data_IF_793312121942
#
_entry.id   IF_793312121942
#
_cell.length_a   1.000
_cell.length_b   1.000
_cell.length_c   1.000
_cell.angle_alpha   90.00
_cell.angle_beta   90.00
_cell.angle_gamma   90.00
#
_symmetry.space_group_name_H-M   'P 1'
#
loop_
_entity.id
_entity.type
_entity.pdbx_description
1 polymer ?
#
# COMPACT_ATOMS: atom_id res chain seq x y z
N UNK A 1 29.34 7.13 16.31
CA UNK A 1 29.18 6.01 14.87
C UNK A 1 27.71 6.92 14.66
N UNK A 2 27.97 7.07 12.81
CA UNK A 2 26.96 7.81 12.10
C UNK A 2 25.59 6.95 12.32
N UNK A 3 24.66 7.33 12.26
CA UNK A 3 23.05 6.20 12.19
C UNK A 3 23.23 5.92 10.54
N UNK A 4 23.54 4.22 10.39
CA UNK A 4 23.05 4.00 8.48
C UNK A 4 22.24 4.76 7.60
N UNK A 5 22.62 5.31 6.61
CA UNK A 5 21.89 5.91 5.73
C UNK A 5 20.79 5.19 5.13
N UNK A 6 19.74 6.19 4.85
CA UNK A 6 18.91 5.30 3.85
C UNK A 6 19.18 5.03 2.56
N UNK A 7 19.17 3.73 2.02
CA UNK A 7 19.47 3.60 1.11
C UNK A 7 17.90 2.87 -0.11
N UNK A 8 18.33 3.44 -1.41
CA UNK A 8 17.32 2.50 -2.07
C UNK A 8 17.86 2.02 -3.70
N UNK A 9 17.76 0.89 -3.87
CA UNK A 9 18.49 0.36 -5.03
C UNK A 9 17.08 0.05 -6.28
N UNK A 10 17.54 0.27 -7.45
CA UNK A 10 16.47 0.47 -8.37
C UNK A 10 17.19 -0.35 -9.51
N UNK A 11 16.26 -1.41 -9.77
CA UNK A 11 16.68 -2.53 -11.16
C UNK A 11 15.41 -2.48 -12.05
N UNK A 12 15.72 -3.19 -13.62
CA UNK A 12 14.79 -3.29 -13.96
C UNK A 12 13.35 -4.08 -13.47
N UNK A 13 12.51 -4.30 -13.56
CA UNK A 13 10.80 -4.38 -13.21
C UNK A 13 11.07 -5.96 -14.37
N UNK A 14 11.30 -7.25 -13.84
CA UNK A 14 10.82 -8.39 -14.17
C UNK A 14 9.59 -8.84 -14.24
N UNK A 15 8.79 -8.81 -13.34
CA UNK A 15 7.55 -9.47 -12.88
C UNK A 15 6.60 -8.33 -12.91
N UNK A 16 6.65 -7.22 -12.29
CA UNK A 16 5.59 -5.89 -12.13
C UNK A 16 5.03 -5.39 -13.76
N UNK A 17 5.87 -5.67 -14.57
CA UNK A 17 5.72 -4.88 -16.03
C UNK A 17 4.43 -4.62 -16.80
N UNK A 18 4.72 -3.73 -17.64
CA UNK A 18 3.04 -3.01 -18.21
C UNK A 18 2.32 -4.21 -18.64
N UNK A 19 2.27 -5.29 -18.98
CA UNK A 19 1.36 -6.91 -18.91
C UNK A 19 1.14 -7.13 -17.68
N UNK A 20 1.68 -6.80 -16.69
CA UNK A 20 0.80 -7.61 -15.15
C UNK A 20 0.00 -6.23 -14.77
N UNK A 21 0.38 -4.82 -14.78
CA UNK A 21 -0.34 -3.35 -14.59
C UNK A 21 -1.88 -3.80 -15.75
N UNK A 22 -1.92 -4.13 -16.74
CA UNK A 22 -3.07 -4.20 -17.60
C UNK A 22 -3.81 -5.15 -17.30
N UNK A 23 -3.06 -6.33 -16.50
CA UNK A 23 -3.45 -7.83 -16.04
C UNK A 23 -4.33 -7.01 -14.37
N UNK A 24 -3.80 -6.48 -13.95
CA UNK A 24 -4.29 -5.91 -12.62
C UNK A 24 -5.34 -4.84 -13.08
N UNK A 25 -5.01 -4.38 -13.94
CA UNK A 25 -6.42 -2.63 -14.33
C UNK A 25 -7.73 -4.33 -14.80
N UNK A 26 -7.65 -5.40 -15.66
CA UNK A 26 -8.25 -5.69 -15.84
C UNK A 26 -9.33 -6.30 -15.06
N UNK A 27 -8.94 -6.73 -13.92
CA UNK A 27 -9.46 -7.40 -13.07
C UNK A 27 -10.95 -6.15 -12.54
N UNK A 28 -10.88 -5.52 -12.91
CA UNK A 28 -11.56 -3.72 -12.89
C UNK A 28 -12.94 -4.39 -12.96
N UNK A 29 -13.17 -5.19 -14.42
CA UNK A 29 -14.44 -5.45 -15.45
C UNK A 29 -15.10 -6.68 -14.58
N UNK A 30 -14.10 -7.59 -13.70
CA UNK A 30 -14.98 -8.17 -12.73
C UNK A 30 -15.66 -7.75 -11.90
N UNK A 31 -15.73 -6.57 -11.16
CA UNK A 31 -16.39 -5.68 -10.40
C UNK A 31 -18.18 -5.37 -11.43
N UNK A 32 -17.97 -5.50 -12.99
CA UNK A 32 -19.21 -5.61 -13.26
C UNK A 32 -20.47 -6.54 -13.39
N UNK A 33 -19.52 -7.89 -12.76
CA UNK A 33 -20.40 -8.91 -13.05
C UNK A 33 -21.67 -9.03 -11.69
N UNK A 34 -21.35 -8.39 -10.90
CA UNK A 34 -22.38 -8.24 -9.80
C UNK A 34 -23.74 -7.47 -10.32
N UNK A 35 -23.72 -6.21 -10.83
CA UNK A 35 -24.06 -5.26 -11.47
C UNK A 35 -25.08 -6.11 -12.90
N UNK A 36 -24.03 -6.30 -13.45
CA UNK A 36 -24.81 -7.33 -14.78
C UNK A 36 -26.13 -8.52 -13.66
N UNK A 37 -25.55 -9.13 -13.45
CA UNK A 37 -26.57 -10.12 -12.01
C UNK A 37 -28.01 -9.47 -11.64
N UNK A 38 -27.31 -8.42 -10.88
CA UNK A 38 -29.00 -7.15 -10.41
C UNK A 38 -29.59 -7.02 -11.18
N UNK A 39 -29.15 -6.67 -12.68
CA UNK A 39 -29.85 -6.15 -13.81
C UNK A 39 -30.68 -7.33 -14.09
N UNK A 40 -30.25 -8.57 -14.54
CA UNK A 40 -30.98 -9.43 -14.85
C UNK A 40 -32.06 -9.82 -13.86
N UNK A 41 -31.49 -9.78 -12.45
CA UNK A 41 -32.31 -10.94 -11.23
C UNK A 41 -33.65 -9.59 -11.61
N UNK A 42 -33.23 -8.30 -11.72
CA UNK A 42 -34.58 -7.64 -11.39
C UNK A 42 -35.57 -7.52 -12.58
N UNK A 43 -34.70 -7.85 -13.66
CA UNK A 43 -35.70 -7.90 -14.99
C UNK A 43 -36.40 -9.52 -15.01
N UNK A 44 -36.34 -10.33 -14.26
CA UNK A 44 -37.23 -11.88 -14.47
C UNK A 44 -38.48 -11.28 -13.08
N UNK A 45 -38.29 -10.78 -12.06
CA UNK A 45 -38.97 -10.96 -10.64
C UNK A 45 -40.09 -9.39 -11.23
N UNK A 46 -41.05 -10.00 -10.59
CA UNK A 46 -42.36 -8.83 -10.34
C UNK A 46 -41.91 -7.74 -9.71
N UNK A 47 -41.81 -6.45 -10.33
CA UNK A 47 -41.43 -4.96 -9.28
C UNK A 47 -42.66 -5.00 -7.99
N UNK A 48 -41.63 -5.12 -7.26
CA UNK A 48 -42.20 -4.79 -5.46
C UNK A 48 -41.49 -4.15 -4.78
N UNK A 49 -41.73 -4.12 -3.42
CA UNK A 49 -40.29 -2.98 -2.20
C UNK A 49 -39.68 -3.89 -2.09
N UNK A 50 -39.37 -5.29 -2.07
CA UNK A 50 -37.87 -6.26 -2.17
C UNK A 50 -37.16 -6.05 -3.06
N UNK A 51 -37.58 -5.92 -4.56
CA UNK A 51 -36.91 -5.62 -5.72
C UNK A 51 -35.84 -4.33 -5.83
N UNK A 52 -36.96 -3.32 -4.81
CA UNK A 52 -35.67 -1.97 -4.90
C UNK A 52 -34.37 -2.13 -3.85
N UNK A 53 -34.38 -3.56 -3.09
CA UNK A 53 -33.00 -3.61 -2.03
C UNK A 53 -32.00 -4.26 -2.64
N UNK A 54 -32.56 -4.98 -3.80
CA UNK A 54 -31.50 -5.35 -4.93
C UNK A 54 -30.15 -5.10 -5.21
N UNK A 55 -30.42 -3.72 -6.16
CA UNK A 55 -29.19 -2.62 -6.55
C UNK A 55 -28.50 -1.98 -5.24
N UNK A 56 -29.10 -2.03 -3.82
CA UNK A 56 -28.54 -1.46 -3.10
C UNK A 56 -27.34 -2.18 -2.23
N UNK A 57 -28.07 -3.71 -1.99
CA UNK A 57 -27.04 -4.70 -2.07
C UNK A 57 -26.01 -5.43 -2.90
N UNK A 58 -25.89 -4.59 -3.99
CA UNK A 58 -25.04 -5.04 -4.90
C UNK A 58 -23.90 -3.91 -4.97
N UNK A 59 -24.39 -2.74 -4.77
CA UNK A 59 -23.78 -1.71 -4.53
C UNK A 59 -22.84 -1.98 -3.47
N UNK A 60 -23.26 -2.43 -1.92
CA UNK A 60 -22.88 -2.62 -0.71
C UNK A 60 -21.89 -3.89 -0.91
N UNK A 61 -21.76 -5.02 -1.97
CA UNK A 61 -21.23 -6.13 -2.38
C UNK A 61 -20.26 -5.53 -3.25
N UNK A 62 -20.20 -5.14 -4.29
CA UNK A 62 -19.37 -4.41 -4.97
C UNK A 62 -18.52 -3.50 -4.72
N UNK A 63 -18.27 -2.50 -3.59
CA UNK A 63 -17.95 -1.73 -2.86
C UNK A 63 -16.82 -2.09 -2.07
N UNK A 64 -17.70 -4.26 -0.74
CA UNK A 64 -16.84 -4.14 -0.06
C UNK A 64 -15.77 -5.29 -1.05
N UNK A 65 -16.02 -6.03 -2.09
CA UNK A 65 -14.88 -6.54 -2.87
C UNK A 65 -14.03 -5.36 -3.81
N UNK A 66 -13.96 -4.00 -3.87
CA UNK A 66 -13.41 -3.52 -4.27
C UNK A 66 -11.24 -3.70 -4.54
N UNK A 67 -10.95 -4.20 -3.00
CA UNK A 67 -10.16 -5.16 -3.59
C UNK A 67 -9.28 -5.73 -4.23
N UNK A 68 -10.25 -7.28 -4.21
CA UNK A 68 -10.43 -8.14 -5.27
C UNK A 68 -10.72 -7.51 -6.98
N UNK A 69 -11.38 -6.79 -6.81
CA UNK A 69 -11.32 -6.30 -8.11
C UNK A 69 -10.43 -5.37 -8.80
N UNK A 70 -9.46 -4.67 -8.08
CA UNK A 70 -8.56 -3.89 -8.32
C UNK A 70 -7.29 -4.80 -7.87
N UNK A 71 -7.61 -6.33 -8.31
CA UNK A 71 -6.22 -7.21 -8.89
C UNK A 71 -5.43 -7.42 -7.47
N UNK A 72 -6.01 -7.44 -6.11
CA UNK A 72 -4.99 -7.94 -4.94
C UNK A 72 -4.53 -9.02 -5.01
N UNK A 73 -5.49 -10.25 -5.70
CA UNK A 73 -5.25 -11.70 -6.45
C UNK A 73 -3.64 -11.62 -6.71
N UNK A 74 -3.87 -11.21 -7.62
CA UNK A 74 -3.09 -10.84 -9.19
C UNK A 74 -1.57 -10.52 -8.13
N UNK A 75 -1.55 -9.22 -7.69
CA UNK A 75 -0.86 -8.69 -6.92
C UNK A 75 -0.36 -9.21 -5.93
N UNK A 76 -1.02 -9.87 -4.92
CA UNK A 76 -0.10 -10.90 -4.19
C UNK A 76 0.47 -11.89 -4.58
N UNK A 77 -0.21 -12.50 -5.39
CA UNK A 77 0.02 -13.91 -6.19
C UNK A 77 1.83 -13.70 -6.79
N UNK A 78 1.72 -12.28 -7.65
CA UNK A 78 3.22 -11.51 -7.81
C UNK A 78 4.23 -11.44 -6.98
N UNK A 79 4.05 -10.82 -5.50
CA UNK A 79 4.67 -10.79 -4.64
C UNK A 79 5.01 -11.83 -3.92
N UNK A 80 4.20 -12.89 -3.64
CA UNK A 80 4.81 -13.58 -3.17
C UNK A 80 5.45 -15.14 -3.78
N UNK A 81 5.52 -14.44 -5.57
CA UNK A 81 6.62 -15.54 -6.38
C UNK A 81 8.09 -15.27 -6.31
N UNK A 82 7.91 -13.58 -5.41
CA UNK A 82 9.58 -12.86 -5.51
C UNK A 82 10.55 -13.52 -4.59
N UNK A 83 12.01 -13.38 -5.19
CA UNK A 83 12.47 -14.25 -3.97
C UNK A 83 12.60 -14.25 -2.79
N UNK A 84 11.95 -14.93 -1.22
CA UNK A 84 12.06 -14.55 -0.46
C UNK A 84 13.42 -14.54 0.58
N UNK A 85 14.24 -12.95 0.83
CA UNK A 85 14.81 -13.05 1.80
C UNK A 85 14.67 -13.53 2.94
N UNK A 86 15.25 -14.27 3.54
CA UNK A 86 15.53 -15.17 4.63
C UNK A 86 15.68 -14.33 6.42
N UNK A 87 14.34 -13.34 5.88
CA UNK A 87 13.89 -13.00 7.28
C UNK A 87 13.36 -14.01 8.41
N UNK A 88 13.34 -14.83 8.64
CA UNK A 88 12.42 -15.86 9.82
C UNK A 88 12.16 -14.76 10.56
N UNK A 89 10.90 -14.05 10.98
CA UNK A 89 10.50 -14.12 12.58
C UNK A 89 9.23 -12.70 12.10
N UNK A 90 9.62 -11.74 11.70
CA UNK A 90 9.54 -10.24 11.20
C UNK A 90 8.14 -10.39 10.44
N UNK A 91 7.03 -9.29 10.86
CA UNK A 91 5.67 -9.33 10.23
C UNK A 91 5.99 -8.57 8.93
N UNK A 92 5.33 -9.46 7.74
CA UNK A 92 5.23 -8.56 6.11
C UNK A 92 4.05 -8.38 5.76
N UNK A 93 3.97 -7.43 4.70
CA UNK A 93 2.80 -6.51 4.50
C UNK A 93 3.16 -6.61 2.99
N UNK A 94 2.15 -6.84 2.06
CA UNK A 94 1.97 -6.75 1.05
C UNK A 94 1.62 -5.60 0.40
N UNK A 95 1.83 -4.66 -0.04
CA UNK A 95 2.06 -2.87 -0.50
C UNK A 95 2.68 -2.78 -2.00
N UNK A 96 1.77 -1.76 -2.22
CA UNK A 96 2.34 -1.15 -3.47
C UNK A 96 3.23 0.27 -3.12
N UNK A 97 4.25 0.23 -3.56
CA UNK A 97 5.11 1.59 -3.28
C UNK A 97 4.70 2.48 -4.35
N UNK A 98 4.96 3.85 -3.58
CA UNK A 98 4.78 5.07 -4.71
C UNK A 98 5.82 6.04 -4.10
N UNK A 99 6.89 6.41 -4.91
CA UNK A 99 7.92 7.29 -4.49
C UNK A 99 7.74 9.14 -5.41
N UNK A 100 8.19 9.99 -4.28
CA UNK A 100 8.25 11.57 -4.53
C UNK A 100 9.88 11.52 -4.66
N UNK A 101 10.30 11.90 -5.93
CA UNK A 101 9.45 12.05 -7.39
C UNK A 101 9.59 10.51 -7.25
N UNK A 102 8.70 10.29 -8.66
CA UNK A 102 8.26 9.10 -9.23
C UNK A 102 9.26 8.67 -10.24
N UNK A 103 9.73 7.44 -9.86
CA UNK A 103 10.34 6.40 -10.82
C UNK A 103 10.02 6.25 -12.19
N UNK A 104 8.65 5.70 -12.09
CA UNK A 104 7.84 5.49 -13.46
C UNK A 104 7.15 6.77 -14.24
N UNK A 105 7.58 6.83 -15.88
CA UNK A 105 7.00 8.04 -16.10
C UNK A 105 6.35 7.32 -17.46
N UNK A 106 5.72 7.83 -18.16
CA UNK A 106 4.61 7.52 -19.47
C UNK A 106 3.38 6.78 -19.29
N UNK A 107 2.89 6.34 -20.46
CA UNK A 107 1.43 5.54 -20.28
C UNK A 107 1.01 4.83 -18.87
N UNK A 108 2.61 4.02 -18.69
CA UNK A 108 2.32 3.50 -17.56
C UNK A 108 1.79 4.46 -16.33
N UNK A 109 2.62 5.38 -16.01
CA UNK A 109 2.55 5.83 -14.88
C UNK A 109 0.86 6.88 -14.74
N UNK A 110 0.36 7.06 -16.15
CA UNK A 110 -1.46 7.04 -16.10
C UNK A 110 -2.29 5.72 -15.96
N UNK A 111 -2.21 4.17 -16.05
CA UNK A 111 -2.83 3.33 -16.23
C UNK A 111 -2.28 2.88 -14.63
N UNK A 112 -1.14 3.49 -13.91
CA UNK A 112 -0.61 2.53 -12.78
C UNK A 112 -0.10 3.25 -11.83
N UNK A 113 -0.52 4.13 -10.55
CA UNK A 113 0.13 4.61 -9.77
C UNK A 113 1.04 4.43 -8.95
N UNK A 114 1.73 3.41 -9.09
CA UNK A 114 2.10 2.40 -8.30
C UNK A 114 3.87 2.22 -9.09
N UNK A 115 4.93 2.70 -8.23
CA UNK A 115 6.61 2.86 -8.80
C UNK A 115 6.54 0.86 -8.51
N UNK A 116 5.93 0.80 -7.59
CA UNK A 116 6.29 -1.11 -6.94
C UNK A 116 5.25 -1.74 -6.51
N UNK A 117 5.32 -3.03 -6.70
CA UNK A 117 4.51 -3.91 -5.24
C UNK A 117 5.76 -4.95 -4.96
N UNK A 118 5.59 -4.76 -3.66
CA UNK A 118 6.48 -5.53 -2.35
C UNK A 118 6.01 -5.80 -1.23
N UNK A 119 6.95 -6.63 -0.35
CA UNK A 119 6.76 -7.15 0.68
C UNK A 119 7.02 -5.47 1.46
N UNK A 120 6.64 -5.05 2.43
CA UNK A 120 7.29 -4.72 3.60
C UNK A 120 7.32 -4.76 4.73
N UNK A 121 8.66 -4.89 5.49
CA UNK A 121 8.78 -5.24 6.97
C UNK A 121 9.20 -3.90 7.39
N UNK A 122 8.78 -4.29 8.92
CA UNK A 122 9.08 -3.42 10.06
C UNK A 122 10.29 -4.60 10.80
N UNK A 123 11.42 -4.03 10.72
CA UNK A 123 12.79 -4.35 11.43
C UNK A 123 13.17 -3.58 12.44
N UNK A 124 13.74 -4.14 13.38
CA UNK A 124 13.73 -3.74 14.70
C UNK A 124 14.55 -1.94 14.70
N UNK A 125 15.15 -1.67 13.71
CA UNK A 125 16.07 -0.56 13.26
C UNK A 125 15.60 -0.18 12.27
N UNK A 126 14.79 -0.75 11.09
CA UNK A 126 14.76 -0.18 10.18
C UNK A 126 13.00 -0.31 9.56
N UNK A 127 12.54 0.38 8.64
CA UNK A 127 12.00 -0.20 7.71
C UNK A 127 12.75 -0.69 5.99
N UNK A 128 12.31 -1.86 5.76
CA UNK A 128 12.76 -2.96 4.70
C UNK A 128 11.51 -2.88 4.13
N UNK A 129 11.97 -2.37 2.40
CA UNK A 129 10.91 -2.71 1.68
C UNK A 129 11.25 -3.45 0.41
N UNK A 130 10.81 -4.32 -0.41
CA UNK A 130 11.38 -5.19 -1.21
C UNK A 130 10.26 -6.02 -2.35
N UNK A 131 10.28 -5.15 -3.54
CA UNK A 131 9.76 -5.07 -4.92
C UNK A 131 10.34 -5.90 -5.63
N UNK A 132 9.93 -5.54 -6.94
CA UNK A 132 10.48 -6.13 -7.75
C UNK A 132 11.53 -5.62 -8.77
N UNK A 133 11.50 -4.71 -8.45
CA UNK A 133 12.07 -3.57 -9.15
C UNK A 133 12.95 -2.38 -8.35
N UNK A 134 12.18 -2.22 -6.78
CA UNK A 134 12.85 -1.49 -5.85
C UNK A 134 13.45 -1.78 -4.40
N UNK A 135 14.55 -1.62 -3.93
CA UNK A 135 14.44 -2.12 -2.96
C UNK A 135 15.33 -0.76 -2.11
N UNK A 136 14.66 -0.60 -0.74
CA UNK A 136 14.41 0.36 0.40
C UNK A 136 14.52 -0.35 1.39
N UNK A 137 15.89 0.52 2.50
CA UNK A 137 16.42 0.07 3.77
C UNK A 137 15.84 1.66 4.45
N UNK A 138 15.37 2.55 5.33
CA UNK A 138 14.84 3.62 5.60
C UNK A 138 14.92 2.98 7.17
N UNK A 139 15.81 3.83 8.31
CA UNK A 139 16.49 3.35 9.32
C UNK A 139 15.32 4.71 9.76
N UNK A 140 14.68 4.26 11.26
CA UNK A 140 13.44 4.94 11.75
C UNK A 140 13.89 6.37 11.83
N UNK A 141 15.19 6.82 12.87
CA UNK A 141 15.47 8.27 12.86
C UNK A 141 15.40 8.70 11.66
N UNK A 142 15.88 8.45 10.72
CA UNK A 142 15.72 9.17 9.26
C UNK A 142 14.09 10.11 8.77
N UNK A 143 13.34 9.16 9.51
CA UNK A 143 11.89 9.08 9.06
C UNK A 143 11.32 10.27 9.97
N UNK A 144 11.08 11.23 9.35
CA UNK A 144 10.53 12.83 9.63
C UNK A 144 8.96 12.36 10.55
N UNK A 145 8.10 12.02 9.34
CA UNK A 145 7.10 12.08 9.82
C UNK A 145 5.73 10.68 8.87
N UNK A 146 5.43 9.93 9.60
CA UNK A 146 4.20 8.90 9.39
C UNK A 146 2.60 9.62 9.16
N UNK A 147 2.02 9.42 8.25
CA UNK A 147 0.51 10.13 7.99
C UNK A 147 0.25 9.24 7.18
N UNK A 148 -1.27 9.01 7.82
CA UNK A 148 -2.52 8.05 6.77
C UNK A 148 -2.90 9.19 6.05
N UNK A 149 -2.36 9.10 4.69
CA UNK A 149 -2.98 9.42 3.40
C UNK A 149 -4.35 8.88 2.85
N UNK A 150 -5.64 9.49 3.30
CA UNK A 150 -6.69 9.19 2.72
C UNK A 150 -6.88 9.24 1.00
N UNK A 151 -7.62 8.55 0.03
CA UNK A 151 -7.65 8.95 -1.51
C UNK A 151 -9.46 8.85 -1.78
N UNK A 152 -9.67 9.73 -2.72
CA UNK A 152 -10.78 10.35 -2.48
C UNK A 152 -11.62 11.24 -2.28
N UNK A 153 -12.87 11.57 -2.68
CA UNK A 153 -13.76 13.00 -3.04
C UNK A 153 -14.01 13.36 -1.46
N UNK A 154 -13.55 14.33 -0.88
CA UNK A 154 -14.67 14.84 0.47
C UNK A 154 -14.27 13.89 1.68
N UNK A 155 -13.43 13.30 1.80
CA UNK A 155 -13.15 12.11 3.43
C UNK A 155 -13.80 10.69 3.18
N UNK A 156 -14.86 10.96 2.36
CA UNK A 156 -15.70 9.58 2.14
C UNK A 156 -15.60 8.61 1.30
N UNK A 157 -14.63 7.47 2.56
CA UNK A 157 -13.44 6.63 1.60
C UNK A 157 -13.92 5.56 1.26
N UNK A 158 -14.42 4.91 -0.19
CA UNK A 158 -14.51 3.58 -0.50
C UNK A 158 -13.85 2.80 -0.42
N UNK A 159 -12.12 3.28 -0.29
CA UNK A 159 -10.69 2.40 -0.35
C UNK A 159 -9.96 2.48 1.00
N UNK A 160 -9.20 1.82 1.23
CA UNK A 160 -7.97 1.78 2.37
C UNK A 160 -7.64 2.99 2.15
N UNK A 161 -6.76 3.31 3.17
CA UNK A 161 -5.95 4.31 3.26
C UNK A 161 -4.39 4.11 2.52
N UNK A 162 -3.24 5.33 2.44
CA UNK A 162 -2.09 5.08 2.25
C UNK A 162 -1.56 5.47 3.40
N UNK A 163 -0.20 5.10 3.63
CA UNK A 163 0.61 5.60 4.47
C UNK A 163 1.85 6.33 4.11
N UNK A 164 1.63 7.63 4.02
CA UNK A 164 2.72 8.62 3.58
C UNK A 164 3.63 8.90 4.70
N UNK A 165 5.25 8.51 4.04
CA UNK A 165 6.09 7.97 4.74
C UNK A 165 7.20 9.66 4.66
N UNK A 166 7.30 10.73 5.25
CA UNK A 166 8.57 11.43 4.87
C UNK A 166 9.79 11.31 5.36
N UNK A 167 10.69 11.39 4.54
CA UNK A 167 12.39 10.87 4.96
C UNK A 167 13.04 12.00 5.38
N UNK A 168 13.76 12.69 6.00
CA UNK A 168 14.86 13.97 6.31
C UNK A 168 15.85 13.12 5.54
N UNK A 169 16.20 14.28 5.11
CA UNK A 169 17.89 14.09 4.39
C UNK A 169 17.93 13.09 3.39
N UNK A 170 17.32 13.12 2.45
CA UNK A 170 17.46 12.05 1.66
C UNK A 170 17.43 12.96 -0.33
N UNK A 171 18.52 12.90 -0.38
CA UNK A 171 18.19 13.97 -1.82
C UNK A 171 17.45 13.29 -2.92
N UNK A 172 17.10 11.94 -2.85
CA UNK A 172 16.70 11.38 -3.69
C UNK A 172 15.13 11.20 -3.67
N UNK A 173 14.87 10.75 -2.35
CA UNK A 173 13.10 11.11 -2.03
C UNK A 173 12.77 11.73 -1.33
N UNK A 174 12.20 12.33 -1.13
CA UNK A 174 11.15 13.70 -0.60
C UNK A 174 9.96 12.73 0.11
N UNK A 175 9.47 11.63 -0.52
CA UNK A 175 8.55 11.28 0.40
C UNK A 175 8.00 9.93 -0.28
N UNK A 176 7.59 8.91 0.46
CA UNK A 176 7.15 7.74 -0.25
C UNK A 176 5.62 7.05 0.24
N UNK A 177 5.09 6.31 -0.11
CA UNK A 177 3.43 6.07 -0.11
C UNK A 177 3.66 4.46 0.02
N UNK A 178 2.73 4.16 1.23
CA UNK A 178 2.20 2.48 0.96
C UNK A 178 1.10 2.23 1.07
N UNK A 179 0.14 1.40 -0.39
CA UNK A 179 -0.67 1.29 -0.30
C UNK A 179 -0.99 -0.60 0.05
N UNK A 180 -1.80 -0.59 0.85
CA UNK A 180 -2.25 -2.43 1.38
C UNK A 180 -2.84 -3.08 -0.13
N UNK A 181 -2.05 -4.35 -0.29
CA UNK A 181 -2.22 -5.12 -1.67
C UNK A 181 -2.54 -6.31 -1.43
N UNK A 182 -2.91 -6.44 0.26
CA UNK A 182 -2.86 -7.95 0.32
C UNK A 182 -4.22 -8.64 0.47
N UNK A 183 -5.42 -7.69 0.80
CA UNK A 183 -7.19 -8.25 0.85
C UNK A 183 -7.91 -8.01 -0.21
N UNK A 184 -8.73 -9.19 0.32
CA UNK A 184 -9.67 -9.45 -1.09
C UNK A 184 -10.81 -8.40 -0.90
N UNK A 185 -10.97 -7.90 0.35
CA UNK A 185 -12.37 -7.24 0.69
C UNK A 185 -11.47 -5.91 1.36
N UNK A 186 -12.67 -4.57 1.18
CA UNK A 186 -12.57 -3.48 1.86
C UNK A 186 -12.47 -3.56 3.66
N UNK A 187 -13.08 -4.17 4.24
CA UNK A 187 -12.81 -4.23 5.59
C UNK A 187 -11.90 -5.05 6.49
N UNK A 188 -10.95 -5.75 5.67
CA UNK A 188 -9.64 -6.51 5.50
C UNK A 188 -8.72 -5.63 5.34
N UNK A 189 -9.01 -4.86 4.44
CA UNK A 189 -7.62 -3.73 3.79
C UNK A 189 -7.23 -2.57 4.95
N UNK A 190 -8.48 -2.42 4.98
CA UNK A 190 -9.37 -0.88 6.53
C UNK A 190 -8.01 -1.53 7.59
N UNK A 191 -8.62 -2.68 7.89
CA UNK A 191 -7.89 -3.26 9.53
C UNK A 191 -6.40 -3.53 9.03
N UNK A 192 -6.03 -4.26 8.18
CA UNK A 192 -4.38 -4.19 7.62
C UNK A 192 -3.89 -2.87 7.85
N UNK A 193 -4.35 -2.09 7.16
CA UNK A 193 -3.40 -0.58 6.75
C UNK A 193 -3.36 0.30 8.38
N UNK A 194 -4.42 -0.11 8.93
CA UNK A 194 -4.59 0.79 10.51
C UNK A 194 -3.28 0.06 11.41
N UNK A 195 -3.32 -1.57 11.13
CA UNK A 195 -1.95 -2.33 11.63
C UNK A 195 -1.01 -2.13 11.34
N UNK A 196 -0.33 -1.71 10.53
CA UNK A 196 0.80 -0.68 9.46
C UNK A 196 1.19 0.01 10.09
N UNK A 197 0.01 1.03 9.78
CA UNK A 197 0.24 2.50 10.41
C UNK A 197 0.60 2.85 11.88
N UNK A 198 0.10 2.24 12.69
CA UNK A 198 0.29 1.97 14.49
C UNK A 198 1.35 1.19 14.80
N UNK A 199 1.99 0.25 13.87
CA UNK A 199 3.17 -0.11 14.12
C UNK A 199 4.48 0.43 13.53
N UNK A 200 4.32 1.46 12.54
CA UNK A 200 5.15 2.18 12.02
C UNK A 200 5.55 3.07 12.99
N UNK A 201 4.20 3.79 13.38
CA UNK A 201 4.27 4.79 14.42
C UNK A 201 5.15 4.69 15.04
N UNK A 202 4.52 3.96 16.24
CA UNK A 202 5.17 2.91 17.31
C UNK A 202 6.99 3.02 16.99
N UNK A 203 7.01 2.22 16.13
CA UNK A 203 9.22 2.40 15.92
C UNK A 203 9.58 3.85 15.88
N UNK A 204 8.76 4.48 14.73
CA UNK A 204 9.17 6.03 14.43
C UNK A 204 9.39 6.31 15.91
N UNK A 205 8.61 6.60 16.69
CA UNK A 205 8.25 7.13 18.26
C UNK A 205 9.40 6.92 18.98
N UNK A 206 9.81 4.90 19.07
CA UNK A 206 10.39 4.93 19.76
C UNK A 206 12.34 5.07 19.30
N UNK A 207 12.43 5.11 18.25
CA UNK A 207 13.60 5.54 17.51
C UNK A 207 14.06 7.01 17.82
N UNK A 208 13.21 7.92 17.88
CA UNK A 208 13.38 9.19 17.64
C UNK A 208 13.31 9.67 19.62
N UNK A 209 13.08 8.79 20.44
CA UNK A 209 13.01 8.80 22.20
C UNK A 209 14.32 8.29 22.34
N UNK A 210 14.53 7.23 22.11
CA UNK A 210 15.86 6.66 21.69
C UNK A 210 17.63 7.85 21.56
N UNK A 211 17.06 8.43 20.15
CA UNK A 211 17.71 9.43 19.74
C UNK A 211 18.09 10.40 20.93
N UNK A 212 16.83 11.30 21.41
CA UNK A 212 16.67 12.44 22.54
C UNK A 212 17.28 11.92 23.53
N UNK A 213 17.37 10.39 24.14
CA UNK A 213 17.94 10.86 25.22
C UNK A 213 19.42 10.22 25.75
N UNK A 214 19.47 10.32 23.67
CA UNK A 214 21.73 10.32 23.89
C UNK A 214 22.63 11.36 23.29
N UNK A 215 21.42 12.32 23.87
CA UNK A 215 22.08 13.61 23.32
C UNK A 215 22.46 14.40 24.39
N UNK A 216 24.20 14.04 24.74
CA UNK A 216 25.06 14.57 25.65
C UNK A 216 24.44 15.88 26.22
N UNK A 217 24.08 16.36 27.48
CA UNK A 217 24.24 17.61 28.19
C UNK A 217 25.81 18.09 27.82
N UNK A 218 25.38 19.44 26.56
CA UNK A 218 26.58 19.51 26.21
C UNK A 218 26.35 21.10 27.13
N UNK A 219 26.67 21.24 28.41
CA UNK A 219 26.90 22.14 29.35
C UNK A 219 27.92 22.89 28.65
N UNK A 220 27.88 24.12 28.64
CA UNK A 220 28.70 25.36 29.21
C UNK A 220 30.01 25.01 29.60
N UNK A 221 31.20 25.20 29.66
CA UNK A 221 32.00 25.69 29.68
C UNK A 221 32.86 26.23 28.99
#
# INVERSE_FOLDING_TARGET
MQAPSPTIEIVQPKRFTAAAVMIISAYGVLLLLPLFFAILLVSLLKFGLLTILIPLLVVAVTVSLLPFGLGNTYATRLVKSLPAEESRGEEAFIVQLTLSPRIRSGIRAILDDADDLGCLRLASDALIFQGDSVRLVVPYDHIAEVQPRNIGLRGLFVYGRRIKVSVSNWPEIDEMEFAERSSCNLPASKRITRRLYELLSAQVSSATTHVAARAPESGHR
#
